data_IF_018315969779
#
_entry.id   IF_018315969779
#
_cell.length_a   1.000
_cell.length_b   1.000
_cell.length_c   1.000
_cell.angle_alpha   90.00
_cell.angle_beta   90.00
_cell.angle_gamma   90.00
#
_symmetry.space_group_name_H-M   'P 1'
#
loop_
_entity.id
_entity.type
_entity.pdbx_description
1 polymer ?
#
# COMPACT_ATOMS: atom_id res chain seq x y z
N UNK A 1 -35.99 -51.28 -29.93
CA UNK A 1 -34.31 -51.29 -30.09
C UNK A 1 -34.67 -50.01 -29.61
N UNK A 2 -33.60 -49.84 -28.17
CA UNK A 2 -33.90 -49.30 -27.39
C UNK A 2 -32.34 -48.56 -27.90
N UNK A 3 -32.34 -47.01 -27.86
CA UNK A 3 -30.91 -46.27 -28.44
C UNK A 3 -30.49 -46.35 -27.86
N UNK A 4 -29.06 -46.90 -27.53
CA UNK A 4 -27.93 -46.91 -26.31
C UNK A 4 -27.66 -45.48 -26.69
N UNK A 5 -28.52 -44.66 -25.97
CA UNK A 5 -27.23 -43.13 -25.69
C UNK A 5 -25.95 -43.76 -24.83
N UNK A 6 -24.57 -44.08 -25.37
CA UNK A 6 -23.08 -44.20 -25.69
C UNK A 6 -22.90 -43.37 -23.99
N UNK A 7 -22.82 -43.90 -22.92
CA UNK A 7 -22.39 -43.03 -21.90
C UNK A 7 -20.90 -42.81 -22.13
N UNK A 8 -20.46 -41.23 -22.65
CA UNK A 8 -19.42 -41.42 -22.62
C UNK A 8 -18.56 -41.43 -21.34
N UNK A 9 -17.78 -42.23 -21.03
CA UNK A 9 -17.19 -42.30 -19.77
C UNK A 9 -15.65 -41.37 -20.12
N UNK A 10 -15.60 -40.37 -19.39
CA UNK A 10 -14.49 -39.55 -19.44
C UNK A 10 -13.37 -40.01 -18.06
N UNK A 11 -11.99 -40.21 -18.79
CA UNK A 11 -11.01 -41.03 -17.69
C UNK A 11 -9.82 -39.74 -18.08
N UNK A 12 -9.83 -38.85 -18.51
CA UNK A 12 -8.59 -37.88 -18.92
C UNK A 12 -8.91 -36.62 -17.45
N UNK A 13 -7.66 -36.80 -17.13
CA UNK A 13 -7.36 -36.36 -15.81
C UNK A 13 -6.40 -35.00 -15.96
N UNK A 14 -7.33 -33.64 -15.77
CA UNK A 14 -6.49 -32.47 -16.07
C UNK A 14 -4.91 -32.27 -15.27
N UNK A 15 -4.41 -31.53 -16.11
CA UNK A 15 -2.69 -31.31 -15.43
C UNK A 15 -2.13 -30.13 -15.11
N UNK A 16 -1.75 -29.68 -14.00
CA UNK A 16 -1.42 -27.92 -14.05
C UNK A 16 0.06 -27.94 -14.10
N UNK A 17 0.61 -27.45 -15.02
CA UNK A 17 1.67 -26.97 -14.94
C UNK A 17 2.67 -26.51 -14.68
N UNK A 18 1.92 -24.91 -14.27
CA UNK A 18 2.54 -23.88 -13.95
C UNK A 18 1.49 -22.92 -13.17
N UNK A 19 2.33 -22.07 -12.08
CA UNK A 19 1.77 -21.09 -11.77
C UNK A 19 2.19 -19.91 -11.39
N UNK A 20 2.28 -18.88 -11.97
CA UNK A 20 2.80 -17.48 -11.68
C UNK A 20 2.32 -16.16 -10.92
N UNK A 21 3.11 -15.74 -10.66
CA UNK A 21 2.28 -13.99 -10.61
C UNK A 21 3.38 -13.19 -10.89
N UNK A 22 3.25 -11.86 -11.57
CA UNK A 22 4.49 -11.18 -11.65
C UNK A 22 5.09 -10.68 -10.44
N UNK A 23 6.61 -10.68 -10.72
CA UNK A 23 7.92 -10.63 -10.01
C UNK A 23 7.71 -8.97 -9.71
N UNK A 24 7.18 -8.81 -8.26
CA UNK A 24 6.89 -7.74 -8.11
C UNK A 24 6.58 -7.17 -6.73
N UNK A 25 7.08 -6.41 -5.85
CA UNK A 25 6.80 -6.17 -4.21
C UNK A 25 5.21 -6.07 -3.99
N UNK A 26 4.31 -6.50 -3.25
CA UNK A 26 2.91 -6.52 -3.04
C UNK A 26 2.75 -5.97 -1.91
N UNK A 27 1.44 -5.45 -1.67
CA UNK A 27 0.80 -4.44 -0.40
C UNK A 27 -0.47 -4.57 -0.17
N UNK A 28 -1.40 -4.66 1.16
CA UNK A 28 -2.82 -4.56 1.23
C UNK A 28 -3.35 -3.55 0.39
N UNK A 29 -4.50 -4.16 -0.33
CA UNK A 29 -5.05 -3.63 -1.57
C UNK A 29 -4.42 -4.00 -2.95
N UNK A 30 -3.34 -4.03 -2.68
CA UNK A 30 -2.98 -4.85 -4.11
C UNK A 30 -3.66 -6.31 -4.70
N UNK A 31 -4.24 -5.99 -6.29
CA UNK A 31 -4.54 -6.82 -6.49
C UNK A 31 -3.72 -7.68 -7.83
N UNK A 32 -3.23 -8.89 -7.48
CA UNK A 32 -2.26 -9.42 -8.07
C UNK A 32 -3.14 -10.79 -8.88
N UNK A 33 -2.68 -10.43 -10.38
CA UNK A 33 -3.31 -11.55 -11.54
C UNK A 33 -2.15 -12.77 -11.42
N UNK A 34 -2.92 -13.90 -10.90
CA UNK A 34 -2.08 -15.08 -10.92
C UNK A 34 -2.18 -15.66 -12.25
N UNK A 35 -1.25 -16.47 -12.90
CA UNK A 35 -1.47 -16.60 -14.83
C UNK A 35 -1.46 -18.72 -14.43
N UNK A 36 -1.87 -19.00 -14.32
CA UNK A 36 -1.94 -20.32 -14.74
C UNK A 36 -1.88 -21.68 -15.74
N UNK A 37 -1.23 -22.17 -16.33
CA UNK A 37 -1.09 -23.37 -17.52
C UNK A 37 -1.60 -24.79 -16.87
N UNK A 38 -2.50 -25.07 -17.82
CA UNK A 38 -2.96 -26.30 -17.49
C UNK A 38 -3.13 -27.29 -19.19
N UNK A 39 -3.23 -28.61 -18.94
CA UNK A 39 -3.30 -29.53 -19.59
C UNK A 39 -3.98 -29.19 -21.25
N UNK A 40 -5.22 -28.23 -20.47
CA UNK A 40 -6.47 -28.66 -21.50
C UNK A 40 -7.31 -27.10 -21.30
N UNK A 41 -8.27 -26.59 -21.92
CA UNK A 41 -9.30 -25.64 -21.93
C UNK A 41 -10.53 -25.98 -21.31
N UNK A 42 -11.54 -25.11 -20.60
CA UNK A 42 -12.71 -25.56 -20.33
C UNK A 42 -12.81 -26.32 -18.39
N UNK A 43 -11.45 -26.13 -18.09
CA UNK A 43 -11.58 -26.44 -16.71
C UNK A 43 -12.28 -25.47 -15.62
N UNK A 44 -12.63 -25.78 -14.46
CA UNK A 44 -13.62 -24.97 -13.53
C UNK A 44 -12.12 -24.95 -12.68
N UNK A 45 -12.17 -24.29 -11.10
CA UNK A 45 -11.42 -23.42 -10.16
C UNK A 45 -12.41 -24.75 -9.21
N UNK A 46 -11.56 -26.02 -9.12
CA UNK A 46 -12.09 -26.83 -7.29
C UNK A 46 -11.62 -26.02 -6.10
N UNK A 47 -10.21 -25.35 -5.99
CA UNK A 47 -9.98 -25.13 -5.20
C UNK A 47 -8.57 -23.96 -5.37
N UNK A 48 -7.85 -23.05 -5.18
CA UNK A 48 -7.03 -22.20 -5.61
C UNK A 48 -6.84 -21.14 -4.17
N UNK A 49 -5.32 -21.16 -3.74
CA UNK A 49 -4.95 -20.68 -2.25
C UNK A 49 -3.30 -20.11 -3.25
N UNK A 50 -3.02 -18.70 -2.74
CA UNK A 50 -1.92 -18.31 -3.10
C UNK A 50 -1.28 -17.26 -1.66
N UNK A 51 -0.58 -17.68 -1.00
CA UNK A 51 -0.30 -17.52 0.34
C UNK A 51 -0.95 -18.14 1.22
N UNK A 52 -1.48 -19.11 1.42
CA UNK A 52 -2.98 -19.24 2.01
C UNK A 52 -4.02 -18.90 1.78
N UNK A 53 -4.11 -18.09 0.72
CA UNK A 53 -5.71 -17.11 0.59
C UNK A 53 -6.35 -17.28 -0.40
N UNK A 54 -7.66 -17.91 -0.78
CA UNK A 54 -8.05 -17.89 -1.70
C UNK A 54 -7.80 -17.36 -2.44
N UNK A 55 -8.08 -17.50 -3.99
CA UNK A 55 -8.28 -16.53 -4.75
C UNK A 55 -9.13 -16.12 -5.39
N UNK A 56 -9.68 -15.61 -6.38
CA UNK A 56 -10.82 -14.65 -6.79
C UNK A 56 -11.03 -14.50 -8.20
N UNK A 57 -12.14 -13.89 -8.63
CA UNK A 57 -11.66 -14.00 -10.57
C UNK A 57 -11.45 -15.21 -11.31
N UNK A 58 -11.49 -16.14 -11.07
CA UNK A 58 -11.14 -17.23 -12.04
C UNK A 58 -12.00 -16.97 -13.20
N UNK A 59 -10.65 -17.61 -14.20
CA UNK A 59 -11.45 -17.28 -15.82
C UNK A 59 -10.66 -18.35 -16.63
N UNK A 60 -11.06 -18.92 -17.69
CA UNK A 60 -10.51 -19.43 -18.85
C UNK A 60 -10.20 -18.89 -19.93
N UNK A 61 -8.89 -18.38 -19.96
CA UNK A 61 -8.28 -17.53 -21.27
C UNK A 61 -8.13 -18.37 -22.75
N UNK A 62 -8.18 -19.56 -22.81
CA UNK A 62 -8.56 -20.76 -23.57
C UNK A 62 -7.30 -21.45 -23.97
N UNK A 63 -7.00 -22.66 -24.26
CA UNK A 63 -5.55 -23.09 -24.89
C UNK A 63 -5.05 -23.56 -23.69
N UNK A 64 -5.70 -23.51 -22.71
CA UNK A 64 -4.91 -24.15 -21.17
C UNK A 64 -4.57 -23.03 -20.61
N UNK A 65 -4.78 -21.81 -20.76
CA UNK A 65 -3.94 -20.86 -20.39
C UNK A 65 -5.42 -20.15 -19.12
N UNK A 66 -5.24 -20.10 -17.54
CA UNK A 66 -6.08 -19.44 -16.93
C UNK A 66 -5.66 -18.21 -16.13
N UNK A 67 -6.49 -17.58 -15.75
CA UNK A 67 -5.98 -16.47 -14.84
C UNK A 67 -7.04 -16.47 -13.31
N UNK A 68 -6.47 -15.95 -12.37
CA UNK A 68 -7.06 -16.02 -11.14
C UNK A 68 -6.28 -13.95 -10.48
N UNK A 69 -6.93 -13.92 -9.64
CA UNK A 69 -6.69 -12.85 -8.58
C UNK A 69 -6.58 -13.17 -7.32
N UNK A 70 -5.35 -13.09 -6.72
CA UNK A 70 -5.11 -12.78 -5.67
C UNK A 70 -4.82 -11.36 -4.84
N UNK A 71 -5.84 -11.10 -3.98
CA UNK A 71 -5.79 -10.05 -3.04
C UNK A 71 -4.88 -9.83 -2.08
N UNK A 72 -3.88 -9.06 -1.78
CA UNK A 72 -3.99 -8.41 -0.30
C UNK A 72 -4.36 -8.21 -0.01
N UNK A 73 -4.68 -8.45 2.00
CA UNK A 73 -5.33 -7.99 2.49
C UNK A 73 -4.78 -7.95 4.05
N UNK A 74 -5.26 -7.00 4.83
CA UNK A 74 -4.85 -6.87 6.27
C UNK A 74 -5.10 -8.36 6.99
N UNK A 75 -4.14 -8.48 7.74
CA UNK A 75 -3.58 -9.41 8.20
C UNK A 75 -3.33 -11.19 7.40
N UNK A 76 -3.06 -11.31 6.37
CA UNK A 76 -2.57 -12.07 5.41
C UNK A 76 -0.89 -12.51 6.08
N UNK A 77 -0.46 -13.55 5.55
CA UNK A 77 0.77 -13.66 6.24
C UNK A 77 2.02 -12.73 4.97
N UNK A 78 3.19 -11.59 5.78
CA UNK A 78 4.23 -11.53 5.53
C UNK A 78 4.91 -12.39 4.77
N UNK A 79 5.84 -11.82 3.35
CA UNK A 79 7.00 -12.37 3.23
C UNK A 79 8.17 -11.26 2.72
N UNK A 80 9.07 -11.86 3.19
CA UNK A 80 10.31 -11.21 2.83
C UNK A 80 11.06 -11.42 0.67
N UNK A 81 11.28 -10.51 0.97
CA UNK A 81 11.79 -10.28 -0.65
C UNK A 81 12.74 -12.20 -0.88
N UNK A 82 12.87 -12.96 -2.12
CA UNK A 82 12.98 -14.16 -1.83
C UNK A 82 12.97 -15.21 -0.88
N UNK A 83 11.37 -14.56 -0.61
CA UNK A 83 10.57 -16.23 0.66
C UNK A 83 9.85 -17.28 -0.57
N UNK A 84 9.79 -18.36 -0.01
CA UNK A 84 8.95 -19.13 -0.81
C UNK A 84 6.90 -18.99 -0.74
N UNK A 85 6.39 -18.45 -1.90
CA UNK A 85 5.42 -17.95 -1.81
C UNK A 85 4.49 -18.93 -1.68
N UNK A 86 3.75 -20.21 -0.83
CA UNK A 86 2.98 -21.21 -1.38
C UNK A 86 2.18 -21.38 -2.16
N UNK A 87 1.21 -22.30 -2.68
CA UNK A 87 0.31 -22.12 -3.74
C UNK A 87 -0.14 -23.60 -3.26
N UNK A 88 -1.47 -23.72 -3.93
CA UNK A 88 -2.39 -24.75 -3.95
C UNK A 88 -3.54 -24.43 -4.41
N UNK A 89 -3.31 -25.35 -5.75
CA UNK A 89 -4.79 -25.34 -6.82
C UNK A 89 -4.94 -26.65 -7.34
N UNK A 90 -6.49 -26.88 -7.83
CA UNK A 90 -6.99 -27.99 -8.12
C UNK A 90 -8.20 -27.40 -9.49
N UNK A 91 -7.89 -28.33 -10.20
CA UNK A 91 -8.60 -27.67 -11.14
C UNK A 91 -9.73 -29.15 -11.85
N UNK A 92 -11.34 -28.85 -11.67
CA UNK A 92 -11.70 -29.60 -12.21
C UNK A 92 -11.94 -29.47 -14.24
N UNK A 93 -12.26 -30.94 -14.51
CA UNK A 93 -13.30 -30.31 -15.85
C UNK A 93 -14.61 -30.73 -16.06
N UNK A 94 -15.15 -31.24 -17.18
CA UNK A 94 -17.06 -30.47 -17.39
C UNK A 94 -17.32 -32.07 -17.05
N UNK A 95 -16.39 -33.07 -16.67
CA UNK A 95 -16.96 -34.79 -16.59
C UNK A 95 -16.72 -35.07 -15.44
N UNK A 96 -15.86 -34.05 -14.38
CA UNK A 96 -16.19 -34.71 -13.17
C UNK A 96 -14.75 -35.28 -12.36
N UNK A 97 -13.73 -35.17 -13.47
CA UNK A 97 -12.34 -35.62 -13.14
C UNK A 97 -11.30 -34.12 -12.64
N UNK A 98 -10.86 -34.42 -11.21
CA UNK A 98 -9.80 -33.62 -10.81
C UNK A 98 -8.57 -33.60 -10.81
N UNK A 99 -7.70 -32.42 -10.93
CA UNK A 99 -6.28 -32.61 -11.41
C UNK A 99 -5.74 -32.96 -9.84
N UNK A 100 -4.38 -33.44 -10.01
CA UNK A 100 -3.70 -33.56 -9.08
C UNK A 100 -3.15 -32.14 -8.26
N UNK A 101 -3.05 -32.12 -7.10
CA UNK A 101 -3.00 -31.09 -6.34
C UNK A 101 -1.37 -30.17 -6.99
N UNK A 102 -1.60 -29.12 -7.60
CA UNK A 102 -0.42 -28.09 -8.13
C UNK A 102 0.16 -27.31 -6.51
N UNK A 103 1.42 -27.80 -5.84
CA UNK A 103 1.90 -26.85 -4.85
C UNK A 103 3.01 -26.81 -4.81
N UNK A 104 3.89 -26.22 -5.70
CA UNK A 104 5.09 -25.70 -6.07
C UNK A 104 4.83 -24.31 -6.15
N UNK A 105 5.27 -23.76 -4.49
CA UNK A 105 5.26 -22.60 -4.21
C UNK A 105 6.50 -21.86 -4.89
N UNK A 106 5.94 -20.39 -5.16
CA UNK A 106 6.50 -19.21 -6.07
C UNK A 106 7.98 -18.95 -5.49
N UNK A 107 9.16 -18.50 -5.93
CA UNK A 107 10.18 -18.22 -5.39
C UNK A 107 10.86 -16.99 -6.52
N UNK A 108 10.83 -16.05 -6.20
CA UNK A 108 11.49 -14.92 -7.33
C UNK A 108 12.29 -13.56 -6.18
N UNK A 109 13.23 -12.84 -7.07
CA UNK A 109 13.94 -11.89 -6.09
C UNK A 109 13.19 -10.69 -5.85
N UNK A 110 12.12 -10.57 -6.11
CA UNK A 110 10.97 -9.46 -5.92
C UNK A 110 9.74 -9.40 -5.36
N UNK A 111 9.26 -10.74 -5.14
CA UNK A 111 8.47 -10.78 -4.45
C UNK A 111 8.52 -10.87 -3.03
N UNK A 112 7.95 -9.31 -2.83
CA UNK A 112 7.58 -8.74 -0.86
C UNK A 112 5.84 -9.07 -0.92
N UNK A 113 5.51 -9.23 0.67
CA UNK A 113 4.37 -9.62 0.34
C UNK A 113 4.11 -8.61 2.03
N UNK A 114 3.87 -7.59 2.18
CA UNK A 114 3.62 -6.71 3.30
C UNK A 114 1.76 -6.40 3.08
N UNK A 115 1.01 -7.44 4.37
CA UNK A 115 -0.34 -7.70 4.46
C UNK A 115 -0.44 -6.75 5.58
N UNK A 116 0.51 -6.17 6.28
CA UNK A 116 0.14 -5.80 8.21
C UNK A 116 0.55 -4.18 7.84
N UNK A 117 -0.84 -3.05 7.79
CA UNK A 117 -0.43 -1.72 7.49
C UNK A 117 -0.05 -1.20 9.46
N UNK A 118 0.91 -0.33 9.28
CA UNK A 118 1.53 0.17 10.80
C UNK A 118 0.47 1.09 10.78
N UNK A 119 0.19 0.18 12.23
CA UNK A 119 -0.74 1.07 13.30
C UNK A 119 0.01 2.54 13.93
N UNK A 120 -0.78 3.20 14.42
CA UNK A 120 -0.61 4.25 15.63
C UNK A 120 -1.45 4.04 16.59
N UNK A 121 -1.40 3.92 17.73
CA UNK A 121 -1.41 3.48 19.31
C UNK A 121 -1.48 4.49 20.03
N UNK A 122 -0.96 5.69 20.01
CA UNK A 122 -0.85 7.18 20.64
C UNK A 122 -0.23 8.01 20.31
N UNK A 123 -0.79 9.34 20.51
CA UNK A 123 -0.42 10.53 20.41
C UNK A 123 -0.36 11.42 21.91
N UNK A 124 0.87 11.93 22.31
CA UNK A 124 0.84 12.53 23.29
C UNK A 124 1.91 13.92 23.35
N UNK A 125 0.82 14.98 23.51
CA UNK A 125 1.89 16.58 23.55
C UNK A 125 1.70 16.78 25.26
N UNK A 126 2.82 17.70 25.43
CA UNK A 126 3.01 17.69 27.03
C UNK A 126 1.78 18.52 27.64
N UNK A 127 1.16 18.53 28.67
CA UNK A 127 0.35 19.30 29.07
C UNK A 127 0.85 20.23 30.17
N UNK A 128 1.62 21.11 29.59
CA UNK A 128 2.36 22.17 30.57
C UNK A 128 2.36 23.44 29.64
N UNK A 129 2.44 24.35 30.25
CA UNK A 129 2.72 25.73 30.00
C UNK A 129 3.70 26.13 29.03
N UNK A 130 3.23 26.23 27.71
CA UNK A 130 4.33 26.69 27.11
C UNK A 130 4.93 28.17 26.68
N UNK A 131 5.63 28.96 26.49
CA UNK A 131 5.79 30.54 25.73
C UNK A 131 5.86 30.29 24.23
N UNK A 132 5.81 31.59 23.75
CA UNK A 132 6.18 31.77 22.49
C UNK A 132 7.47 31.68 22.48
N UNK A 133 8.01 30.47 21.24
CA UNK A 133 9.45 30.30 20.91
C UNK A 133 9.68 29.13 21.40
N UNK A 134 9.14 28.26 22.11
CA UNK A 134 9.36 27.31 23.04
C UNK A 134 8.76 25.47 21.89
N UNK A 135 9.91 25.09 21.85
CA UNK A 135 9.63 23.72 20.97
C UNK A 135 8.38 22.90 21.89
N UNK A 136 7.53 22.31 20.86
CA UNK A 136 6.68 21.58 21.20
C UNK A 136 7.12 20.25 20.65
N UNK A 137 7.01 18.95 22.20
CA UNK A 137 7.77 17.73 21.39
C UNK A 137 6.37 17.34 21.29
N UNK A 138 5.99 16.33 20.34
CA UNK A 138 4.70 15.31 20.01
C UNK A 138 5.20 14.10 19.98
N UNK A 139 5.10 13.49 21.11
CA UNK A 139 5.35 11.69 20.96
C UNK A 139 4.24 10.82 20.23
N UNK A 140 4.66 10.15 19.47
CA UNK A 140 3.52 9.04 18.66
C UNK A 140 4.29 7.76 19.24
N UNK A 141 3.31 6.80 19.81
CA UNK A 141 3.15 5.12 19.71
C UNK A 141 2.84 4.88 18.38
N UNK A 142 3.42 3.75 17.94
CA UNK A 142 3.30 3.23 16.67
C UNK A 142 3.50 1.68 16.77
N UNK A 143 2.86 0.98 15.52
CA UNK A 143 3.35 -0.95 16.02
C UNK A 143 4.20 -0.91 15.65
N UNK A 144 4.88 -0.39 14.99
CA UNK A 144 6.09 -0.27 14.42
C UNK A 144 7.08 0.41 14.46
N UNK A 145 8.57 0.36 14.02
CA UNK A 145 9.76 1.37 14.06
C UNK A 145 9.92 1.39 12.40
N UNK A 146 10.85 2.58 11.97
CA UNK A 146 11.06 3.03 10.71
C UNK A 146 10.23 3.65 9.95
N UNK A 147 9.37 4.46 10.71
CA UNK A 147 7.67 4.77 9.98
C UNK A 147 8.37 6.35 9.53
N UNK A 148 8.47 6.65 8.51
CA UNK A 148 8.27 8.55 8.42
C UNK A 148 6.95 9.19 8.26
N UNK A 149 6.43 10.17 8.74
CA UNK A 149 5.42 10.73 8.74
C UNK A 149 4.76 11.25 6.99
N UNK A 150 4.65 11.12 6.32
CA UNK A 150 4.12 11.78 5.14
C UNK A 150 2.92 13.17 5.44
N UNK A 151 2.81 13.27 6.22
CA UNK A 151 2.31 14.64 7.00
C UNK A 151 1.60 14.92 8.08
N UNK A 152 2.08 15.67 8.80
CA UNK A 152 1.55 15.51 10.55
C UNK A 152 1.13 17.54 10.48
N UNK A 153 0.27 18.31 10.96
CA UNK A 153 0.10 18.97 11.96
C UNK A 153 -0.08 19.29 13.14
N UNK A 154 -0.24 20.00 13.70
CA UNK A 154 -0.31 20.57 14.90
C UNK A 154 -1.22 22.16 15.40
N UNK A 155 -2.34 22.05 15.16
CA UNK A 155 -2.74 23.72 15.05
C UNK A 155 -2.97 24.19 13.95
N UNK A 156 -2.96 23.36 12.70
CA UNK A 156 -2.89 23.54 11.22
C UNK A 156 -0.74 24.06 11.37
N UNK A 157 -0.02 23.70 12.11
CA UNK A 157 1.22 23.84 11.65
C UNK A 157 2.05 22.40 11.50
N UNK A 158 2.27 22.32 9.90
CA UNK A 158 3.07 21.21 10.16
C UNK A 158 4.45 21.47 10.92
N UNK A 159 4.45 19.85 11.35
CA UNK A 159 5.36 19.64 12.15
C UNK A 159 6.45 18.54 11.65
N UNK A 160 7.46 19.38 11.81
CA UNK A 160 9.10 19.30 11.67
C UNK A 160 9.49 18.36 12.84
N UNK A 161 10.72 18.13 11.96
CA UNK A 161 12.33 17.48 12.54
C UNK A 161 11.73 16.29 13.65
N UNK A 162 11.07 15.49 12.44
CA UNK A 162 10.88 14.17 12.92
C UNK A 162 11.79 12.98 13.20
N UNK A 163 12.49 12.45 14.16
CA UNK A 163 13.28 11.85 14.63
C UNK A 163 12.70 10.10 15.61
N UNK A 164 12.76 9.09 14.23
CA UNK A 164 12.78 7.66 14.96
C UNK A 164 13.90 7.34 16.18
N UNK A 165 13.24 7.42 17.56
CA UNK A 165 13.83 7.17 18.21
C UNK A 165 14.02 5.24 18.69
N UNK A 166 13.47 4.63 17.74
CA UNK A 166 13.40 3.37 17.50
C UNK A 166 12.51 2.60 19.23
N UNK A 167 11.90 2.71 19.21
CA UNK A 167 11.09 2.67 20.85
C UNK A 167 9.69 3.45 21.09
N UNK A 168 9.60 4.42 20.35
CA UNK A 168 7.85 5.06 20.77
C UNK A 168 7.61 5.95 21.50
N UNK A 169 8.73 7.24 21.31
CA UNK A 169 8.77 7.92 22.08
C UNK A 169 9.78 9.09 21.04
N UNK A 170 9.02 10.25 21.18
CA UNK A 170 10.20 11.70 20.66
C UNK A 170 10.44 12.93 21.01
N UNK A 171 11.81 13.88 20.99
CA UNK A 171 11.91 14.56 21.41
C UNK A 171 13.00 15.55 20.23
N UNK A 172 12.25 16.91 19.87
CA UNK A 172 12.71 17.62 19.11
C UNK A 172 14.63 18.34 19.56
N UNK A 173 15.37 18.97 18.96
CA UNK A 173 16.35 19.30 19.42
C UNK A 173 15.93 20.81 19.35
N UNK A 174 16.82 21.32 20.63
CA UNK A 174 16.97 22.43 20.73
C UNK A 174 17.86 23.52 20.48
N UNK A 175 17.87 24.46 20.33
CA UNK A 175 17.11 25.88 19.67
C UNK A 175 18.16 26.56 18.86
N UNK A 176 17.73 27.76 17.64
CA UNK A 176 17.84 29.17 17.39
C UNK A 176 16.46 30.11 17.25
N UNK A 177 16.89 31.43 17.42
CA UNK A 177 16.32 32.57 18.08
C UNK A 177 15.33 33.12 16.66
N UNK A 178 14.08 34.06 16.72
CA UNK A 178 13.44 35.15 17.08
C UNK A 178 12.38 35.39 16.56
N UNK A 179 11.63 35.77 17.40
CA UNK A 179 10.65 36.76 17.63
C UNK A 179 9.29 36.97 16.91
N UNK A 180 8.41 36.62 17.06
CA UNK A 180 7.03 37.01 16.55
C UNK A 180 6.07 36.88 17.43
N UNK A 181 4.93 38.52 17.43
CA UNK A 181 4.65 38.67 18.73
C UNK A 181 3.37 37.99 18.89
N UNK A 182 2.71 37.93 20.44
CA UNK A 182 1.74 37.48 21.17
C UNK A 182 0.53 37.02 20.13
N UNK A 183 0.07 36.07 19.78
CA UNK A 183 -1.73 36.21 19.91
C UNK A 183 -2.30 35.40 21.36
N UNK A 184 -3.19 36.07 22.15
CA UNK A 184 -3.85 35.54 22.60
C UNK A 184 -4.90 34.61 23.06
N UNK A 185 -5.03 33.70 23.62
CA UNK A 185 -5.83 32.48 23.66
C UNK A 185 -6.39 31.93 22.62
N UNK A 186 -6.15 31.05 22.50
CA UNK A 186 -6.88 29.50 21.94
C UNK A 186 -7.01 28.13 22.71
N UNK A 187 -8.54 28.36 23.02
CA UNK A 187 -9.09 27.08 23.83
C UNK A 187 -8.82 25.65 22.89
N UNK A 188 -8.17 25.16 23.24
CA UNK A 188 -8.51 23.31 22.28
C UNK A 188 -8.94 22.83 22.14
N UNK A 189 -9.25 22.64 20.24
CA UNK A 189 -10.30 22.17 19.69
C UNK A 189 -10.19 20.40 19.04
N UNK A 190 -10.84 19.18 19.55
CA UNK A 190 -10.05 17.95 19.57
C UNK A 190 -10.04 17.35 18.34
N UNK A 191 -9.93 18.31 17.30
CA UNK A 191 -9.87 17.68 15.76
C UNK A 191 -8.77 17.64 15.10
N UNK A 192 -7.75 16.67 15.46
CA UNK A 192 -6.73 16.07 14.51
C UNK A 192 -7.38 15.21 13.82
N UNK A 193 -7.28 15.15 12.19
CA UNK A 193 -8.31 14.01 11.60
C UNK A 193 -7.35 13.58 10.24
N UNK A 194 -6.46 12.35 10.64
CA UNK A 194 -6.12 11.34 9.27
C UNK A 194 -5.58 11.55 8.45
N UNK A 195 -4.85 10.45 8.04
CA UNK A 195 -3.45 9.84 7.57
C UNK A 195 -3.55 9.38 6.53
N UNK A 196 -2.42 9.14 5.54
CA UNK A 196 -1.98 7.80 5.16
C UNK A 196 -0.05 8.13 5.13
N UNK A 197 0.31 6.84 5.90
CA UNK A 197 2.19 7.03 6.08
C UNK A 197 2.77 6.28 5.08
N UNK A 198 3.36 6.41 4.02
CA UNK A 198 4.00 5.05 2.82
C UNK A 198 5.28 4.79 3.78
N UNK A 199 5.69 3.07 3.50
CA UNK A 199 6.99 2.92 3.64
C UNK A 199 8.11 3.76 2.58
N UNK A 200 9.09 3.53 2.82
CA UNK A 200 10.30 4.19 2.18
C UNK A 200 11.00 2.97 1.37
N UNK A 201 10.69 2.94 -0.05
CA UNK A 201 11.05 2.48 -0.95
C UNK A 201 10.17 2.33 -2.26
N UNK A 202 9.89 3.35 -3.10
CA UNK A 202 9.33 2.51 -4.41
C UNK A 202 9.77 4.06 -5.55
N UNK A 203 9.80 4.00 -6.53
CA UNK A 203 9.84 5.63 -7.26
C UNK A 203 8.84 5.12 -7.87
N UNK A 204 8.21 6.05 -8.92
CA UNK A 204 6.80 6.55 -9.52
C UNK A 204 6.48 6.22 -10.85
N UNK A 205 5.37 6.43 -10.86
CA UNK A 205 4.63 7.01 -11.90
C UNK A 205 3.47 8.31 -11.35
N UNK A 206 3.02 8.86 -12.97
CA UNK A 206 2.48 9.65 -12.94
C UNK A 206 0.74 10.34 -12.26
N UNK A 207 0.57 11.62 -12.22
CA UNK A 207 -0.80 11.85 -11.79
C UNK A 207 -1.94 11.74 -13.00
N UNK A 208 -3.32 11.87 -12.33
CA UNK A 208 -3.60 12.85 -11.08
C UNK A 208 -4.79 12.59 -10.47
N UNK A 209 -5.16 12.90 -9.23
CA UNK A 209 -5.73 12.81 -8.51
C UNK A 209 -5.65 14.31 -7.23
N UNK A 210 -6.26 14.99 -7.49
CA UNK A 210 -6.40 16.68 -7.05
C UNK A 210 -5.96 16.94 -5.42
N UNK A 211 -4.57 16.27 -4.96
CA UNK A 211 -4.37 17.03 -3.84
C UNK A 211 -3.07 17.50 -4.55
N UNK A 212 -2.24 18.98 -4.51
CA UNK A 212 -1.82 19.74 -5.11
C UNK A 212 -0.59 18.83 -5.00
N UNK A 213 0.15 19.07 -6.32
CA UNK A 213 1.65 18.29 -6.60
C UNK A 213 1.72 19.33 -7.82
N UNK A 214 2.34 20.01 -8.02
CA UNK A 214 2.73 20.19 -9.45
C UNK A 214 4.38 21.16 -9.79
N UNK A 215 5.35 20.55 -10.53
CA UNK A 215 6.94 20.86 -11.19
C UNK A 215 6.70 22.24 -11.20
N UNK A 216 8.22 22.89 -10.57
CA UNK A 216 8.05 24.37 -11.25
C UNK A 216 8.26 24.61 -12.92
N UNK A 217 7.45 25.98 -12.87
CA UNK A 217 7.68 26.57 -14.05
C UNK A 217 7.67 28.49 -13.04
N UNK A 218 8.64 29.00 -13.29
CA UNK A 218 8.95 30.46 -12.77
C UNK A 218 7.96 31.12 -13.59
N UNK A 219 7.23 32.48 -13.05
CA UNK A 219 7.27 34.08 -13.93
C UNK A 219 8.43 34.61 -13.40
N UNK A 220 8.87 35.28 -14.31
CA UNK A 220 9.77 36.76 -14.06
C UNK A 220 9.42 37.33 -13.37
N UNK A 221 9.89 38.15 -12.67
CA UNK A 221 10.09 39.66 -11.87
C UNK A 221 9.19 40.52 -12.44
N UNK A 222 8.70 41.22 -11.78
CA UNK A 222 8.31 42.40 -11.69
C UNK A 222 9.01 44.07 -10.96
N UNK A 223 9.59 45.00 -11.65
CA UNK A 223 9.47 46.02 -11.10
C UNK A 223 8.95 47.26 -10.36
N UNK A 224 9.43 47.67 -9.23
CA UNK A 224 8.99 48.60 -8.62
C UNK A 224 8.98 50.05 -9.19
N UNK A 225 7.92 50.47 -9.43
CA UNK A 225 7.51 51.64 -10.07
C UNK A 225 7.97 52.78 -8.94
N UNK A 226 8.56 53.60 -9.22
CA UNK A 226 8.75 55.08 -8.42
C UNK A 226 7.60 56.11 -8.57
N UNK A 227 7.57 56.81 -7.41
CA UNK A 227 6.25 57.90 -7.55
C UNK A 227 7.20 59.29 -8.02
N UNK A 228 6.30 59.94 -9.02
CA UNK A 228 6.94 61.47 -9.21
C UNK A 228 6.24 62.62 -8.68
N UNK A 229 6.93 63.50 -7.75
CA UNK A 229 6.52 64.42 -7.03
C UNK A 229 5.24 65.49 -8.27
N UNK A 230 4.61 66.50 -7.49
CA UNK A 230 4.84 67.72 -7.89
C UNK A 230 5.02 69.02 -7.38
N UNK A 231 6.05 69.98 -7.99
CA UNK A 231 6.21 71.11 -7.19
C UNK A 231 5.42 72.14 -7.77
N UNK A 232 4.65 73.17 -7.33
CA UNK A 232 4.21 74.60 -7.44
C UNK A 232 3.49 75.24 -6.90
N UNK A 233 3.79 76.13 -5.87
CA UNK A 233 3.79 77.74 -5.74
C UNK A 233 1.93 77.86 -6.58
#
# INVERSE_FOLDING_TARGET
MGSLTAVLVDSIVPTISNVTIPNSAMKVGDAVTVSISAGEAGLSLNSGTINGVAVSAFSDLTGGNYSATYTVAEGHTDRAVGDTIPVSFVLDDAAGNSSATYSTGIVQNADSIDANSPTISGVTVPNSAMKVGDAVTVSISAGEAGLSPNSGTINGIAVSGFSDLTGGNYSPPTPWPRVIPAVRSVTPSPSASCWMMRPVTAAPPTAPVLCRMRTASMPTARPSAASPFPTAR
#
